data_IF_302394338715
#
_entry.id   IF_302394338715
#
_cell.length_a   1.000
_cell.length_b   1.000
_cell.length_c   1.000
_cell.angle_alpha   90.00
_cell.angle_beta   90.00
_cell.angle_gamma   90.00
#
_symmetry.space_group_name_H-M   'P 1'
#
loop_
_entity.id
_entity.type
_entity.pdbx_description
1 polymer ?
#
# COMPACT_ATOMS: atom_id res chain seq x y z
N UNK A 1 -21.86 -4.28 -37.82
CA UNK A 1 -20.88 -3.46 -37.52
C UNK A 1 -22.06 -2.05 -38.09
N UNK A 2 -22.75 -1.88 -37.26
CA UNK A 2 -23.39 -0.75 -37.17
C UNK A 2 -22.58 0.59 -37.07
N UNK A 3 -22.09 1.90 -38.25
CA UNK A 3 -22.13 3.02 -38.05
C UNK A 3 -23.07 3.72 -37.04
N UNK A 4 -22.18 4.73 -35.82
CA UNK A 4 -22.68 4.95 -34.62
C UNK A 4 -23.33 6.36 -35.58
N UNK A 5 -24.34 6.82 -35.62
CA UNK A 5 -24.62 8.29 -36.46
C UNK A 5 -24.25 8.99 -35.49
N UNK A 6 -23.43 10.09 -35.80
CA UNK A 6 -22.92 11.25 -34.95
C UNK A 6 -24.13 12.39 -35.69
N UNK A 7 -25.13 12.80 -34.93
CA UNK A 7 -25.54 13.90 -34.90
C UNK A 7 -24.87 14.89 -35.34
N UNK A 8 -24.94 15.61 -36.39
CA UNK A 8 -23.55 16.48 -37.13
C UNK A 8 -23.68 18.01 -36.28
N UNK A 9 -24.40 17.77 -35.14
CA UNK A 9 -24.04 18.92 -34.15
C UNK A 9 -23.48 18.41 -33.08
N UNK A 10 -23.37 17.73 -32.45
CA UNK A 10 -23.56 16.98 -31.25
C UNK A 10 -21.41 17.18 -31.37
N UNK A 11 -20.99 18.78 -31.08
CA UNK A 11 -19.27 18.52 -30.69
C UNK A 11 -18.88 17.36 -29.64
N UNK A 12 -17.88 16.72 -30.15
CA UNK A 12 -17.17 15.66 -29.04
C UNK A 12 -16.71 16.26 -28.06
N UNK A 13 -16.30 17.75 -28.57
CA UNK A 13 -15.40 18.23 -27.82
C UNK A 13 -16.03 19.47 -26.11
N UNK A 14 -17.58 18.99 -26.47
CA UNK A 14 -18.70 19.78 -25.63
C UNK A 14 -19.29 18.75 -24.61
N UNK A 15 -19.50 17.59 -24.94
CA UNK A 15 -20.02 16.43 -24.31
C UNK A 15 -19.03 14.98 -24.60
N UNK A 16 -18.30 15.08 -23.76
CA UNK A 16 -17.63 13.60 -24.20
C UNK A 16 -17.76 12.46 -23.50
N UNK A 17 -18.01 11.33 -23.72
CA UNK A 17 -18.98 10.45 -23.50
C UNK A 17 -17.84 9.51 -22.40
N UNK A 18 -16.95 9.75 -23.15
CA UNK A 18 -15.18 8.91 -22.35
C UNK A 18 -14.39 10.37 -21.74
N UNK A 19 -14.04 10.59 -20.71
CA UNK A 19 -13.18 11.27 -20.24
C UNK A 19 -13.71 12.82 -20.09
N UNK A 20 -12.90 13.55 -19.74
CA UNK A 20 -13.53 15.11 -19.46
C UNK A 20 -12.10 15.89 -19.79
N UNK A 21 -13.31 17.38 -20.72
CA UNK A 21 -11.99 18.07 -20.80
C UNK A 21 -11.11 18.79 -19.49
N UNK A 22 -9.82 18.88 -20.18
CA UNK A 22 -8.80 19.47 -19.21
C UNK A 22 -8.76 20.56 -18.73
N UNK A 23 -9.57 21.40 -19.24
CA UNK A 23 -9.92 22.92 -18.41
C UNK A 23 -10.63 22.46 -16.92
N UNK A 24 -11.89 21.70 -17.09
CA UNK A 24 -12.75 21.01 -16.03
C UNK A 24 -12.25 20.41 -14.97
N UNK A 25 -11.12 19.80 -15.61
CA UNK A 25 -10.22 19.16 -13.95
C UNK A 25 -9.42 20.11 -13.48
N UNK A 26 -8.49 21.01 -14.43
CA UNK A 26 -7.79 22.23 -13.54
C UNK A 26 -8.59 23.10 -13.20
N UNK A 27 -10.21 23.53 -13.07
CA UNK A 27 -10.73 24.11 -12.64
C UNK A 27 -11.78 23.49 -11.24
N UNK A 28 -11.58 22.93 -11.06
CA UNK A 28 -12.49 21.45 -9.82
C UNK A 28 -11.09 21.27 -8.83
N UNK A 29 -11.88 22.36 -7.61
CA UNK A 29 -11.25 22.32 -6.68
C UNK A 29 -11.26 20.77 -5.81
N UNK A 30 -10.15 20.31 -5.98
CA UNK A 30 -9.60 19.32 -5.08
C UNK A 30 -9.15 19.45 -3.98
N UNK A 31 -9.48 18.49 -2.90
CA UNK A 31 -8.75 18.35 -1.34
C UNK A 31 -7.60 18.04 -1.80
N UNK A 32 -6.50 18.90 -0.92
CA UNK A 32 -5.43 18.28 -0.98
C UNK A 32 -4.81 17.20 0.18
N UNK A 33 -4.94 16.00 -0.17
CA UNK A 33 -4.72 14.93 0.58
C UNK A 33 -3.20 14.64 1.22
N UNK A 34 -3.56 15.19 2.62
CA UNK A 34 -2.11 14.85 3.52
C UNK A 34 -2.28 13.49 3.53
N UNK A 35 -0.54 13.58 3.52
CA UNK A 35 0.54 12.47 3.89
C UNK A 35 0.13 11.56 5.13
N UNK A 36 -0.48 10.31 5.30
CA UNK A 36 -1.17 9.55 6.81
C UNK A 36 -0.12 9.84 7.59
N UNK A 37 1.29 9.91 7.69
CA UNK A 37 2.11 10.17 8.36
C UNK A 37 3.52 10.44 7.46
N UNK A 38 4.48 11.28 8.56
CA UNK A 38 5.48 11.87 8.19
C UNK A 38 6.57 10.98 7.41
N UNK A 39 6.53 9.63 7.80
CA UNK A 39 7.44 8.87 6.62
C UNK A 39 6.50 8.53 5.71
N UNK A 40 5.35 8.18 5.38
CA UNK A 40 4.72 7.28 4.69
C UNK A 40 3.80 8.29 3.66
N UNK A 41 4.08 8.26 2.44
CA UNK A 41 3.31 9.20 1.27
C UNK A 41 1.99 8.84 1.29
N UNK A 42 1.22 9.92 0.97
CA UNK A 42 -0.19 9.37 0.61
C UNK A 42 -0.51 8.47 -0.82
N UNK A 43 -1.88 7.75 -1.09
CA UNK A 43 -1.77 6.61 -1.51
C UNK A 43 -1.48 5.15 -1.43
N UNK A 44 -1.02 4.57 -2.86
CA UNK A 44 -0.70 3.02 -2.16
C UNK A 44 0.94 3.12 -2.07
N UNK A 45 1.09 3.27 -1.46
CA UNK A 45 2.73 3.02 -0.80
C UNK A 45 3.25 0.91 -0.77
N UNK A 46 4.05 0.61 -1.47
CA UNK A 46 4.62 -0.50 -1.20
C UNK A 46 6.12 -0.74 -0.57
N UNK A 47 6.05 -0.79 0.70
CA UNK A 47 7.60 -1.59 1.49
C UNK A 47 8.10 -2.67 1.07
N UNK A 48 8.96 -2.88 1.03
CA UNK A 48 10.19 -3.90 0.63
C UNK A 48 11.35 -3.70 1.61
N UNK A 49 11.88 -4.86 1.61
CA UNK A 49 12.77 -5.23 2.90
C UNK A 49 13.55 -6.70 2.73
N UNK A 50 14.51 -6.62 3.43
CA UNK A 50 14.85 -8.37 3.95
C UNK A 50 13.76 -8.65 4.42
N UNK A 51 13.84 -9.77 4.79
CA UNK A 51 13.26 -10.81 5.79
C UNK A 51 13.64 -10.39 7.45
N UNK A 52 12.87 -9.95 7.99
CA UNK A 52 13.56 -8.87 9.71
C UNK A 52 13.93 -8.14 9.53
N UNK A 53 14.12 -7.34 8.52
CA UNK A 53 14.63 -6.29 8.44
C UNK A 53 13.64 -4.84 9.30
N UNK A 54 12.82 -5.51 9.81
CA UNK A 54 11.67 -4.37 10.68
C UNK A 54 10.97 -3.89 10.10
N UNK A 55 10.44 -4.30 8.76
CA UNK A 55 9.49 -3.73 8.21
C UNK A 55 8.20 -3.63 9.03
N UNK A 56 7.49 -4.88 9.80
CA UNK A 56 6.34 -4.95 10.35
C UNK A 56 6.54 -4.22 11.79
N UNK A 57 7.94 -3.71 12.36
CA UNK A 57 8.27 -2.55 13.71
C UNK A 57 8.20 -1.54 12.96
N UNK A 58 8.43 -1.18 11.86
CA UNK A 58 8.08 0.41 11.13
C UNK A 58 6.49 0.50 10.85
N UNK A 59 6.12 -0.10 10.37
CA UNK A 59 4.97 -0.35 9.85
C UNK A 59 3.82 -0.25 11.62
N UNK A 60 3.53 -1.14 12.07
CA UNK A 60 3.49 -1.08 14.18
C UNK A 60 3.74 0.01 14.56
N UNK A 61 4.95 0.80 13.63
CA UNK A 61 5.04 1.96 15.10
C UNK A 61 3.70 3.38 13.66
N UNK A 62 4.03 3.31 12.33
CA UNK A 62 3.13 3.74 11.67
C UNK A 62 1.51 3.56 12.35
N UNK A 63 1.31 2.44 12.56
CA UNK A 63 0.10 2.36 13.10
C UNK A 63 -0.44 2.96 14.26
N UNK A 64 0.34 2.99 15.41
CA UNK A 64 0.50 3.35 16.56
C UNK A 64 0.38 4.71 16.69
N UNK A 65 0.75 5.84 16.30
CA UNK A 65 1.04 7.10 15.69
C UNK A 65 0.11 7.80 15.51
N UNK A 66 -0.69 7.03 13.96
CA UNK A 66 -1.93 7.03 13.10
C UNK A 66 -3.07 7.01 13.79
N UNK A 67 -3.33 5.73 14.53
CA UNK A 67 -4.37 5.44 15.04
C UNK A 67 -4.89 6.03 16.18
N UNK A 68 -4.18 7.42 16.81
CA UNK A 68 -4.20 8.05 18.15
C UNK A 68 -5.72 9.39 17.03
N UNK A 69 -5.32 9.33 16.09
CA UNK A 69 -6.51 10.42 15.30
C UNK A 69 -7.17 9.91 14.11
N UNK A 70 -7.07 8.70 13.84
CA UNK A 70 -7.26 8.12 12.47
C UNK A 70 -7.19 7.14 12.42
N UNK A 71 -8.46 6.12 12.07
CA UNK A 71 -8.97 4.94 11.99
C UNK A 71 -7.72 4.24 11.32
N UNK A 72 -7.36 2.64 11.72
CA UNK A 72 -6.40 2.47 10.83
C UNK A 72 -6.89 0.60 10.60
N UNK A 73 -7.21 0.36 9.75
CA UNK A 73 -7.15 -0.82 9.30
C UNK A 73 -5.91 -1.65 8.82
N UNK A 74 -5.72 -2.16 10.16
CA UNK A 74 -4.09 -3.33 9.94
C UNK A 74 -4.20 -4.68 9.99
N UNK A 75 -3.93 -5.46 8.48
CA UNK A 75 -3.87 -7.03 8.36
C UNK A 75 -2.58 -7.16 8.88
N UNK A 76 -2.71 -8.09 9.98
CA UNK A 76 -1.57 -8.71 10.22
C UNK A 76 -1.19 -10.62 9.83
N UNK A 77 -1.76 -10.31 8.30
CA UNK A 77 -1.53 -12.05 8.25
C UNK A 77 -0.65 -12.75 8.67
N UNK A 78 0.77 -12.57 9.76
CA UNK A 78 1.89 -13.84 9.91
C UNK A 78 1.56 -13.57 11.24
N UNK A 79 0.67 -13.20 11.91
CA UNK A 79 0.41 -13.20 13.09
C UNK A 79 -1.15 -14.07 13.51
N UNK A 80 -0.70 -15.12 14.87
CA UNK A 80 -1.54 -15.66 15.38
C UNK A 80 -2.06 -14.42 16.77
N UNK A 81 -3.34 -14.84 17.03
CA UNK A 81 -3.46 -14.31 17.93
C UNK A 81 -2.70 -13.99 19.65
N UNK A 82 -1.84 -14.78 20.04
CA UNK A 82 -0.42 -14.75 20.76
C UNK A 82 0.73 -13.02 20.10
N UNK A 83 0.72 -13.92 18.61
CA UNK A 83 2.07 -13.06 18.23
C UNK A 83 1.49 -11.36 18.50
N UNK A 84 -0.02 -11.54 17.99
CA UNK A 84 -0.75 -9.95 17.70
C UNK A 84 -0.76 -9.41 19.37
N UNK A 85 -1.46 -10.22 20.15
CA UNK A 85 -1.12 -10.06 21.54
C UNK A 85 -0.23 -9.41 22.14
N UNK A 86 1.03 -10.15 21.86
CA UNK A 86 2.53 -9.60 22.03
C UNK A 86 2.82 -7.77 21.73
N UNK A 87 2.80 -8.10 20.26
CA UNK A 87 3.54 -7.07 19.19
C UNK A 87 2.06 -5.61 19.48
N UNK A 88 0.89 -5.56 19.60
CA UNK A 88 -0.08 -4.89 19.90
C UNK A 88 0.03 -4.29 21.60
N UNK A 89 0.56 -5.04 22.71
CA UNK A 89 0.71 -4.51 23.94
C UNK A 89 0.41 -3.22 24.34
N UNK A 90 1.41 -2.07 23.68
CA UNK A 90 1.68 -1.14 23.75
C UNK A 90 0.03 -0.23 23.46
N UNK A 91 -0.90 -0.55 22.29
CA UNK A 91 -1.98 -0.15 22.00
C UNK A 91 -2.77 0.11 23.14
N UNK A 92 -3.61 1.09 23.62
CA UNK A 92 -4.73 1.12 24.26
C UNK A 92 -6.12 1.81 23.57
N UNK A 93 -7.05 2.03 24.54
CA UNK A 93 -8.08 2.17 24.11
C UNK A 93 -8.49 3.84 23.07
N UNK A 94 -7.46 4.52 23.43
CA UNK A 94 -7.43 5.62 22.42
C UNK A 94 -6.89 5.10 21.12
N UNK A 95 -6.68 4.40 20.62
CA UNK A 95 -6.20 3.80 19.16
C UNK A 95 -7.53 3.04 18.52
N UNK A 96 -7.39 4.27 17.29
CA UNK A 96 -8.63 3.51 16.58
C UNK A 96 -8.36 2.52 15.66
N UNK A 97 -7.59 1.69 16.12
CA UNK A 97 -7.39 0.20 14.81
C UNK A 97 -8.18 -0.99 15.45
N UNK A 98 -8.52 -1.60 13.63
CA UNK A 98 -8.94 -2.46 13.66
C UNK A 98 -8.05 -3.77 13.19
N UNK A 99 -7.88 -5.14 13.76
CA UNK A 99 -6.98 -6.12 12.93
C UNK A 99 -7.23 -7.05 12.79
N UNK A 100 -7.36 -7.86 11.51
CA UNK A 100 -7.04 -8.63 10.90
C UNK A 100 -6.24 -10.18 10.82
N UNK A 101 -6.37 -10.85 11.31
CA UNK A 101 -5.03 -11.75 11.49
C UNK A 101 -4.96 -13.09 10.87
N UNK A 102 -4.37 -13.74 10.76
CA UNK A 102 -4.53 -14.57 9.41
C UNK A 102 -5.47 -15.90 9.99
N UNK A 103 -5.87 -15.96 8.54
CA UNK A 103 -6.91 -16.86 8.35
C UNK A 103 -8.45 -16.55 8.41
N UNK A 104 -8.50 -14.43 8.90
CA UNK A 104 -9.72 -14.16 9.05
C UNK A 104 -10.07 -13.49 7.81
N UNK A 105 -9.21 -13.29 6.40
CA UNK A 105 -9.64 -13.14 5.51
C UNK A 105 -9.10 -13.95 4.59
N UNK A 106 -9.97 -14.17 3.72
CA UNK A 106 -9.86 -14.95 1.75
C UNK A 106 -8.67 -14.51 1.28
N UNK A 107 -8.29 -15.30 0.56
CA UNK A 107 -7.14 -14.72 -1.04
C UNK A 107 -7.73 -13.85 -1.68
N UNK A 108 -7.21 -13.13 -2.35
CA UNK A 108 -7.37 -12.35 -3.91
C UNK A 108 -7.38 -13.52 -4.63
N UNK A 109 -8.55 -13.78 -5.74
CA UNK A 109 -9.14 -14.78 -6.40
C UNK A 109 -9.52 -15.74 -5.66
N UNK A 110 -10.16 -15.43 -4.33
CA UNK A 110 -10.77 -16.31 -3.42
C UNK A 110 -11.76 -16.12 -3.03
N UNK A 111 -11.84 -14.61 -2.85
CA UNK A 111 -13.11 -14.01 -2.34
C UNK A 111 -12.31 -12.78 -1.76
N UNK A 112 -10.96 -12.67 -1.33
CA UNK A 112 -10.48 -11.51 -0.62
C UNK A 112 -10.65 -10.41 -0.94
N UNK A 113 -10.99 -10.17 -2.40
CA UNK A 113 -11.27 -8.63 -2.75
C UNK A 113 -12.44 -8.35 -2.71
N UNK A 114 -14.01 -8.81 -2.57
CA UNK A 114 -14.80 -8.54 -0.76
C UNK A 114 -14.68 -8.69 -0.14
N UNK A 115 -13.74 -9.16 0.68
CA UNK A 115 -13.25 -8.98 1.83
C UNK A 115 -12.14 -7.96 2.56
N UNK A 116 -12.25 -7.66 1.84
CA UNK A 116 -10.89 -6.71 1.49
C UNK A 116 -12.23 -4.89 1.70
N UNK A 117 -13.04 -5.15 0.60
CA UNK A 117 -14.14 -3.89 0.33
C UNK A 117 -15.37 -4.09 1.29
N UNK A 118 -15.38 -4.99 2.02
CA UNK A 118 -16.64 -5.02 3.26
C UNK A 118 -15.75 -4.64 4.74
N UNK A 119 -14.49 -4.65 4.56
CA UNK A 119 -13.60 -3.94 5.69
C UNK A 119 -13.74 -2.41 5.48
N UNK A 120 -13.38 -2.07 4.16
CA UNK A 120 -13.05 -1.10 3.63
C UNK A 120 -14.22 -0.03 3.86
N UNK A 121 -15.73 -1.18 3.70
CA UNK A 121 -16.86 -0.39 4.14
C UNK A 121 -17.31 0.08 5.64
N UNK A 122 -16.86 -0.85 6.09
CA UNK A 122 -17.27 -1.55 7.53
C UNK A 122 -16.79 -0.56 8.76
N UNK A 123 -15.39 -0.39 8.51
CA UNK A 123 -14.68 0.58 9.06
C UNK A 123 -14.46 1.56 9.02
N UNK A 124 -14.41 1.70 7.89
CA UNK A 124 -13.63 3.35 6.72
C UNK A 124 -12.52 4.00 7.68
N UNK A 125 -11.68 3.07 7.38
CA UNK A 125 -9.98 3.34 7.76
C UNK A 125 -9.37 4.51 6.70
N UNK A 126 -8.87 5.52 7.37
CA UNK A 126 -8.11 6.47 6.96
C UNK A 126 -6.92 5.97 6.22
N UNK A 127 -6.39 4.45 6.47
CA UNK A 127 -4.95 4.31 6.36
C UNK A 127 -5.53 2.73 6.57
N UNK A 128 -5.29 1.60 5.04
CA UNK A 128 -4.59 0.44 5.15
C UNK A 128 -3.10 -0.23 5.36
N UNK A 129 -2.67 -1.29 6.24
CA UNK A 129 -1.61 -1.78 6.39
C UNK A 129 -2.08 -2.95 5.95
N UNK A 130 -0.99 -3.42 5.17
CA UNK A 130 -0.95 -5.39 4.94
C UNK A 130 0.27 -5.63 4.79
N UNK A 131 0.53 -6.73 6.26
CA UNK A 131 1.39 -7.17 6.46
C UNK A 131 1.38 -8.64 6.33
N UNK A 132 1.57 -9.33 5.55
CA UNK A 132 2.05 -9.03 4.60
C UNK A 132 1.43 -9.47 2.99
N UNK A 133 2.28 -8.76 1.41
CA UNK A 133 1.34 -9.38 0.40
C UNK A 133 1.08 -10.82 0.16
N UNK A 134 2.38 -11.48 0.11
CA UNK A 134 2.57 -12.76 0.28
C UNK A 134 1.40 -13.64 0.91
N UNK A 135 0.69 -13.26 1.41
CA UNK A 135 -0.49 -14.03 3.08
C UNK A 135 -1.35 -13.78 1.50
N UNK A 136 -1.90 -12.74 1.06
CA UNK A 136 -3.22 -11.85 0.62
C UNK A 136 -2.84 -12.27 -0.56
N UNK A 137 -1.74 -12.66 -1.55
CA UNK A 137 -2.00 -13.04 -3.22
C UNK A 137 -2.02 -14.64 -3.07
N UNK A 138 -2.94 -14.98 -4.67
CA UNK A 138 -3.48 -16.14 -4.81
C UNK A 138 -2.26 -17.16 -4.47
N UNK A 139 -2.64 -18.62 -3.82
CA UNK A 139 -1.17 -19.52 -4.08
C UNK A 139 -1.84 -20.86 -5.59
N UNK A 140 -0.28 -21.03 -5.82
CA UNK A 140 -0.15 -21.75 -7.11
C UNK A 140 -0.57 -20.78 -8.07
N UNK A 141 -0.76 -20.02 -8.68
CA UNK A 141 -0.49 -19.28 -9.70
C UNK A 141 1.01 -18.71 -9.88
N UNK A 142 1.76 -18.05 -11.35
CA UNK A 142 2.60 -17.77 -11.27
C UNK A 142 3.29 -16.37 -10.19
N UNK A 143 4.12 -16.64 -9.72
CA UNK A 143 4.74 -16.03 -8.62
C UNK A 143 4.52 -14.32 -8.95
N UNK A 144 4.50 -13.89 -10.15
CA UNK A 144 4.21 -12.55 -10.86
C UNK A 144 3.01 -12.13 -10.83
N UNK A 145 2.45 -13.00 -11.93
CA UNK A 145 0.91 -12.91 -12.06
C UNK A 145 0.53 -12.72 -10.89
N UNK A 146 0.50 -13.14 -9.93
CA UNK A 146 -0.28 -13.15 -8.03
C UNK A 146 -0.16 -11.90 -7.92
N UNK A 147 1.01 -11.72 -7.51
CA UNK A 147 1.49 -10.07 -6.98
C UNK A 147 1.38 -9.27 -7.30
N UNK A 148 1.01 -9.16 -9.00
CA UNK A 148 0.50 -8.07 -9.53
C UNK A 148 -0.87 -7.78 -9.56
N UNK A 149 -1.72 -8.92 -9.82
CA UNK A 149 -3.14 -8.85 -9.42
C UNK A 149 -3.47 -8.50 -8.15
N UNK A 150 -3.14 -8.89 -7.29
CA UNK A 150 -3.01 -8.85 -6.11
C UNK A 150 -3.29 -7.17 -5.92
N UNK A 151 -2.05 -6.89 -6.26
CA UNK A 151 -1.46 -4.99 -5.71
C UNK A 151 -2.25 -3.89 -6.85
N UNK A 152 -2.95 -5.06 -7.80
CA UNK A 152 -3.53 -4.23 -8.69
C UNK A 152 -5.29 -3.81 -8.26
N UNK A 153 -5.70 -5.25 -7.68
CA UNK A 153 -7.05 -5.36 -6.65
C UNK A 153 -7.01 -4.24 -5.40
N UNK A 154 -5.82 -3.96 -4.38
CA UNK A 154 -5.73 -3.40 -4.07
C UNK A 154 -5.65 -1.73 -3.88
N UNK A 155 -5.10 -1.45 -5.57
CA UNK A 155 -4.74 -0.70 -5.82
C UNK A 155 -6.36 0.39 -6.02
N UNK A 156 -7.19 -0.16 -7.33
CA UNK A 156 -8.88 -0.29 -7.12
C UNK A 156 -9.42 0.55 -5.92
N UNK A 157 -9.39 -0.58 -5.06
CA UNK A 157 -9.77 -0.75 -3.80
C UNK A 157 -9.27 1.12 -3.39
N UNK A 158 -8.44 1.20 -2.94
CA UNK A 158 -7.62 2.35 -2.74
C UNK A 158 -8.05 3.19 -3.57
N UNK A 159 -8.12 3.52 -4.73
CA UNK A 159 -8.47 4.65 -5.73
C UNK A 159 -9.83 4.76 -5.31
N UNK A 160 -10.97 3.81 -5.33
CA UNK A 160 -12.15 4.03 -5.41
C UNK A 160 -13.19 4.50 -4.44
N UNK A 161 -12.03 3.96 -2.90
CA UNK A 161 -12.21 4.96 -1.79
C UNK A 161 -11.29 6.11 -0.90
N UNK A 162 -10.95 6.26 -1.45
CA UNK A 162 -9.69 7.62 -1.74
C UNK A 162 -9.26 6.81 -0.48
N UNK A 163 -8.48 5.94 -0.31
CA UNK A 163 -7.81 5.62 1.19
C UNK A 163 -6.15 5.75 0.70
N UNK A 164 -5.59 5.69 1.52
CA UNK A 164 -3.86 5.29 1.97
C UNK A 164 -3.85 4.05 2.02
N UNK A 165 -2.78 3.30 1.86
CA UNK A 165 -2.64 1.74 1.80
C UNK A 165 -0.88 1.76 2.26
N UNK A 166 -0.64 0.72 3.16
CA UNK A 166 0.92 0.53 3.14
C UNK A 166 0.86 -0.78 2.77
N UNK A 167 1.58 -1.70 1.83
CA UNK A 167 1.61 -3.24 1.47
C UNK A 167 3.48 -3.46 1.74
N UNK A 168 3.22 -4.21 2.79
CA UNK A 168 4.66 -4.67 3.20
C UNK A 168 4.75 -5.99 2.01
N UNK A 169 5.84 -5.96 1.01
CA UNK A 169 6.53 -7.00 0.77
C UNK A 169 8.23 -7.61 1.31
N UNK A 170 8.71 -8.94 0.81
CA UNK A 170 9.66 -9.21 1.04
C UNK A 170 10.53 -8.49 -0.09
N UNK A 171 12.35 -8.46 -0.28
CA UNK A 171 12.99 -8.12 -1.03
C UNK A 171 13.73 -9.65 -1.54
N UNK A 172 14.05 -9.32 -3.14
CA UNK A 172 14.52 -10.43 -3.51
C UNK A 172 15.88 -10.79 -3.47
N UNK A 173 16.16 -12.13 -3.07
CA UNK A 173 17.72 -12.74 -3.66
C UNK A 173 18.44 -11.38 -4.56
N UNK A 174 19.69 -11.17 -4.06
CA UNK A 174 20.35 -10.67 -5.29
C UNK A 174 20.67 -11.00 -6.27
N UNK A 175 19.97 -10.68 -7.61
CA UNK A 175 20.39 -11.65 -8.95
C UNK A 175 22.16 -10.76 -9.38
N UNK A 176 23.49 -11.46 -9.40
CA UNK A 176 24.62 -11.40 -9.61
C UNK A 176 25.11 -9.97 -10.09
N UNK A 177 24.46 -9.09 -10.57
CA UNK A 177 24.53 -7.46 -10.75
C UNK A 177 24.22 -6.49 -9.17
N UNK A 178 25.01 -6.87 -8.25
CA UNK A 178 24.40 -5.73 -7.60
C UNK A 178 24.04 -4.44 -8.21
N UNK A 179 23.43 -3.70 -8.72
CA UNK A 179 22.87 -2.15 -8.53
C UNK A 179 22.67 -1.73 -7.53
N UNK A 180 23.71 -0.29 -7.53
CA UNK A 180 23.57 0.42 -6.30
C UNK A 180 22.20 0.85 -5.82
N UNK A 181 21.35 0.96 -6.97
CA UNK A 181 19.86 1.21 -6.65
C UNK A 181 18.90 0.70 -5.61
N UNK A 182 18.70 1.11 -4.52
CA UNK A 182 17.96 -0.01 -3.64
C UNK A 182 17.02 -0.02 -3.93
N UNK A 183 15.94 -0.35 -4.93
CA UNK A 183 15.13 -0.04 -5.67
C UNK A 183 14.77 -1.46 -6.53
N UNK A 184 16.17 -2.08 -6.88
CA UNK A 184 16.09 -3.02 -7.89
C UNK A 184 16.07 -4.73 -7.31
N UNK A 185 16.02 -4.33 -5.89
CA UNK A 185 16.05 -5.22 -4.99
C UNK A 185 14.36 -6.02 -4.38
N UNK A 186 13.55 -4.93 -5.19
CA UNK A 186 12.08 -5.42 -4.51
C UNK A 186 11.41 -6.73 -5.71
N UNK A 187 11.42 -7.73 -4.79
CA UNK A 187 10.98 -8.36 -5.09
C UNK A 187 9.76 -8.46 -6.14
N UNK A 188 9.56 -9.34 -6.95
CA UNK A 188 8.72 -8.88 -8.50
C UNK A 188 9.48 -8.71 -9.34
N UNK A 189 8.43 -8.68 -10.77
CA UNK A 189 8.78 -7.48 -12.15
C UNK A 189 8.60 -6.15 -11.42
N UNK A 190 8.71 -5.76 -12.69
CA UNK A 190 8.86 -4.29 -13.02
C UNK A 190 7.52 -3.82 -12.98
N UNK A 191 6.54 -4.99 -13.33
CA UNK A 191 5.19 -4.79 -13.30
C UNK A 191 4.60 -4.55 -11.67
N UNK A 192 5.18 -5.25 -10.42
CA UNK A 192 4.89 -4.57 -9.29
C UNK A 192 5.23 -3.58 -8.65
N UNK A 193 6.09 -2.92 -8.93
CA UNK A 193 6.62 -1.59 -9.11
C UNK A 193 6.00 -0.73 -10.09
N UNK A 194 5.23 -1.05 -10.71
CA UNK A 194 4.53 0.12 -11.76
C UNK A 194 2.80 0.16 -11.26
N UNK A 195 2.45 -0.45 -10.12
CA UNK A 195 1.26 -0.71 -10.18
C UNK A 195 0.90 0.73 -8.77
N UNK A 196 1.77 0.60 -7.69
CA UNK A 196 1.68 1.44 -6.10
C UNK A 196 2.31 2.78 -6.64
N UNK A 197 1.92 3.86 -6.02
CA UNK A 197 2.18 5.60 -6.27
C UNK A 197 3.45 5.59 -5.44
N UNK A 198 3.79 4.69 -4.42
CA UNK A 198 4.86 4.95 -4.02
C UNK A 198 5.55 3.70 -3.63
N UNK A 199 7.10 4.14 -3.93
CA UNK A 199 7.58 2.78 -3.08
C UNK A 199 8.82 3.28 -2.11
N UNK A 200 8.84 2.41 -1.48
CA UNK A 200 9.82 2.31 -0.22
C UNK A 200 11.05 1.05 0.15
N UNK A 201 11.88 1.21 0.27
CA UNK A 201 12.61 0.47 0.93
C UNK A 201 13.37 0.19 2.01
N UNK A 202 13.40 -0.76 2.92
CA UNK A 202 13.85 -0.37 4.36
C UNK A 202 15.34 -1.20 4.10
N UNK A 203 16.12 -0.64 4.78
CA UNK A 203 17.71 -1.10 4.54
C UNK A 203 18.15 -1.34 5.92
N UNK A 204 18.49 -2.49 6.43
CA UNK A 204 18.81 -2.58 8.22
C UNK A 204 20.38 -2.29 7.73
N UNK A 205 20.97 -1.58 8.80
CA UNK A 205 22.23 -1.28 9.33
C UNK A 205 22.67 -1.76 10.82
N UNK A 206 23.73 -1.91 11.57
CA UNK A 206 23.86 -2.43 12.88
C UNK A 206 23.16 -1.97 14.01
N UNK A 207 22.92 -0.69 13.88
CA UNK A 207 22.01 0.35 14.75
C UNK A 207 21.15 1.24 14.09
N UNK A 208 20.70 1.60 13.09
CA UNK A 208 20.19 2.16 12.23
C UNK A 208 19.53 1.47 11.52
N UNK A 209 18.64 1.78 10.28
CA UNK A 209 17.91 1.76 9.27
C UNK A 209 17.31 2.99 8.41
N UNK A 210 18.05 2.74 7.29
CA UNK A 210 17.83 3.27 5.75
C UNK A 210 16.64 3.68 5.45
N UNK A 211 15.87 4.36 5.36
CA UNK A 211 14.46 4.30 4.58
C UNK A 211 14.75 4.75 3.20
N UNK A 212 14.60 4.68 2.30
CA UNK A 212 14.65 5.05 0.78
C UNK A 212 12.82 5.17 0.24
N UNK A 213 12.72 6.13 -0.28
CA UNK A 213 11.41 6.34 -0.90
C UNK A 213 11.69 7.13 -2.22
N UNK A 214 11.03 6.71 -3.28
CA UNK A 214 10.33 7.29 -4.42
C UNK A 214 8.88 7.28 -4.54
N UNK A 215 8.48 7.85 -5.56
CA UNK A 215 6.86 8.11 -6.25
C UNK A 215 6.58 8.65 -7.40
N UNK A 216 5.38 8.89 -7.74
CA UNK A 216 4.87 9.45 -8.69
C UNK A 216 4.60 10.83 -8.72
N UNK A 217 4.52 11.38 -7.44
CA UNK A 217 4.64 12.57 -7.23
C UNK A 217 5.58 13.25 -5.61
N UNK A 218 6.63 12.10 -5.63
CA UNK A 218 7.30 12.62 -4.54
C UNK A 218 8.67 12.21 -5.25
N UNK A 219 9.82 13.48 -4.77
CA UNK A 219 11.28 13.30 -5.34
C UNK A 219 11.45 11.90 -4.58
N UNK A 220 12.74 11.63 -4.81
CA UNK A 220 13.57 10.46 -4.40
C UNK A 220 14.37 11.19 -3.35
N UNK A 221 13.73 10.07 -1.66
CA UNK A 221 14.39 10.80 -0.71
C UNK A 221 15.21 9.49 0.26
N UNK A 222 15.96 9.96 1.36
CA UNK A 222 16.79 9.44 2.40
C UNK A 222 16.38 9.44 3.03
N UNK A 223 15.95 8.67 4.36
CA UNK A 223 15.89 9.03 5.79
C UNK A 223 16.62 7.77 6.98
N UNK A 224 17.68 8.23 7.49
CA UNK A 224 18.45 7.32 8.49
C UNK A 224 17.25 7.22 9.82
N UNK A 225 17.23 6.14 9.71
CA UNK A 225 16.41 6.04 11.76
C UNK A 225 17.43 5.06 12.25
N UNK A 226 16.63 5.45 13.88
CA UNK A 226 17.37 5.31 14.31
C UNK A 226 16.66 3.78 15.47
N UNK A 227 17.41 2.66 15.50
CA UNK A 227 16.56 2.04 16.43
C UNK A 227 16.55 1.57 17.76
N UNK A 228 15.94 2.20 18.61
CA UNK A 228 16.17 2.08 20.02
C UNK A 228 14.74 1.85 20.74
N UNK A 229 14.95 0.47 21.67
CA UNK A 229 13.54 0.42 22.62
C UNK A 229 12.80 -0.41 21.63
N UNK A 230 13.04 -1.12 21.03
CA UNK A 230 11.99 -1.81 19.88
C UNK A 230 11.50 -1.00 19.08
N UNK A 231 11.90 0.52 18.81
CA UNK A 231 10.86 1.32 17.68
C UNK A 231 12.08 2.30 17.01
N UNK A 232 12.09 2.64 15.83
CA UNK A 232 12.43 3.28 14.96
C UNK A 232 12.24 5.21 15.35
#
# INVERSE_FOLDING_TARGET
MSALDFDADDDPWDTPRIGRPLMSLLTETLEVREQPHSWLPAGLTLLSGKTKSGKSTLAEQIAEEVSTEKRVLYLALEYNKRMAKGRFERFNESHQIHLVLEGEIDRIGQGGEKGLEDLLLTYNPELMIVDILAKLKRQNTGHYDAEYKAMTEIKELVDKYDKDCLVLTHSGKPTGNDSDDPFDKIIGSTALQGVPDNLMVLKQGNRQATLHAKGRLIPPSEKTLSFENGKY
#
